data_IF_770365886341
#
_entry.id   IF_770365886341
#
_cell.length_a   1.000
_cell.length_b   1.000
_cell.length_c   1.000
_cell.angle_alpha   90.00
_cell.angle_beta   90.00
_cell.angle_gamma   90.00
#
_symmetry.space_group_name_H-M   'P 1'
#
loop_
_entity.id
_entity.type
_entity.pdbx_description
1 polymer ?
#
# COMPACT_ATOMS: atom_id res chain seq x y z
N UNK A 1 9.51 1.13 -14.72
CA UNK A 1 8.30 1.46 -13.49
C UNK A 1 7.53 0.48 -12.74
N UNK A 2 7.97 0.53 -11.28
CA UNK A 2 6.81 -0.39 -10.58
C UNK A 2 5.75 -0.16 -10.76
N UNK A 3 4.93 -0.97 -10.68
CA UNK A 3 3.38 -1.07 -10.61
C UNK A 3 2.65 -0.17 -9.00
N UNK A 4 2.06 0.34 -9.00
CA UNK A 4 1.62 1.01 -7.61
C UNK A 4 0.55 0.43 -7.30
N UNK A 5 0.57 -0.31 -5.96
CA UNK A 5 -0.33 -1.13 -5.50
C UNK A 5 -1.44 -0.70 -4.33
N UNK A 6 -1.13 0.78 -3.90
CA UNK A 6 -1.22 1.48 -3.34
C UNK A 6 -1.44 2.58 -3.64
N UNK A 7 -2.79 3.05 -4.38
CA UNK A 7 -2.89 4.75 -5.21
C UNK A 7 -3.56 5.70 -4.21
N UNK A 8 -4.14 4.97 -2.56
CA UNK A 8 -4.24 6.62 -1.91
C UNK A 8 -2.77 6.74 -1.43
N UNK A 9 -1.67 6.01 -0.97
CA UNK A 9 -0.49 6.53 -0.09
C UNK A 9 0.42 6.42 -1.50
N UNK A 10 0.61 6.13 -2.46
CA UNK A 10 1.48 5.95 -3.63
C UNK A 10 2.48 5.00 -3.13
N UNK A 11 1.92 3.80 -2.80
CA UNK A 11 3.20 2.52 -2.16
C UNK A 11 3.41 1.32 -3.72
N UNK A 12 4.08 1.09 -3.88
CA UNK A 12 4.66 0.70 -5.30
C UNK A 12 4.62 -0.38 -5.10
N UNK A 13 5.08 -1.68 -5.77
CA UNK A 13 5.68 -3.19 -5.88
C UNK A 13 7.04 -2.96 -5.13
N UNK A 14 7.80 -2.08 -5.64
CA UNK A 14 9.50 -2.06 -5.36
C UNK A 14 9.05 -1.26 -3.58
N UNK A 15 8.49 -1.11 -3.64
CA UNK A 15 8.37 -0.02 -1.97
C UNK A 15 7.83 -1.31 -1.18
N UNK A 16 7.09 -1.83 -1.09
CA UNK A 16 6.99 -3.08 -0.58
C UNK A 16 7.97 -4.10 -0.48
N UNK A 17 8.01 -4.74 -1.46
CA UNK A 17 9.32 -5.27 -1.58
C UNK A 17 10.90 -4.63 -0.49
N UNK A 18 11.26 -3.73 -0.93
CA UNK A 18 12.43 -3.01 0.15
C UNK A 18 11.95 -2.84 1.45
N UNK A 19 10.72 -2.84 1.77
CA UNK A 19 10.25 -2.36 3.33
C UNK A 19 10.05 -4.02 3.59
N UNK A 20 9.42 -4.99 2.96
CA UNK A 20 9.61 -6.19 3.83
C UNK A 20 11.54 -6.41 4.39
N UNK A 21 12.38 -6.73 3.28
CA UNK A 21 13.58 -6.88 3.00
C UNK A 21 14.21 -5.91 4.38
N UNK A 22 13.71 -4.68 4.69
CA UNK A 22 14.69 -3.76 5.74
C UNK A 22 14.24 -4.20 6.81
N UNK A 23 12.80 -4.68 6.77
CA UNK A 23 12.09 -4.93 8.15
C UNK A 23 12.23 -6.48 8.56
N UNK A 24 13.13 -7.39 7.86
CA UNK A 24 13.38 -8.63 8.68
C UNK A 24 12.20 -9.58 7.94
N UNK A 25 11.60 -9.31 7.02
CA UNK A 25 10.72 -10.07 6.03
C UNK A 25 8.85 -9.41 7.00
N UNK A 26 8.73 -8.41 7.73
CA UNK A 26 7.91 -7.75 8.04
C UNK A 26 7.26 -6.53 7.28
N UNK A 27 6.66 -6.38 6.95
CA UNK A 27 6.11 -4.78 5.97
C UNK A 27 5.07 -3.82 6.98
N UNK A 28 5.86 -3.27 7.28
CA UNK A 28 5.20 -1.93 7.92
C UNK A 28 4.22 -1.06 7.12
N UNK A 29 4.70 -0.86 5.56
CA UNK A 29 3.81 -0.29 4.89
C UNK A 29 2.42 -1.04 4.36
N UNK A 30 2.49 -2.56 5.04
CA UNK A 30 1.11 -3.38 4.43
C UNK A 30 0.60 -3.17 5.97
N UNK A 31 1.06 -2.94 6.65
CA UNK A 31 0.48 -3.21 8.47
C UNK A 31 -0.08 -1.31 8.19
N UNK A 32 0.49 -0.13 7.59
CA UNK A 32 -0.55 0.76 7.77
C UNK A 32 -1.65 0.91 6.19
N UNK A 33 -1.81 0.54 5.27
CA UNK A 33 -2.45 -0.05 4.03
C UNK A 33 -3.71 -0.60 5.02
N UNK A 34 -3.48 -1.70 5.87
CA UNK A 34 -4.64 -2.35 6.44
C UNK A 34 -5.50 -1.61 7.49
N UNK A 35 -4.79 -0.79 8.22
CA UNK A 35 -5.16 0.24 9.66
C UNK A 35 -5.77 1.23 8.67
N UNK A 36 -5.30 1.87 8.29
CA UNK A 36 -6.04 3.00 6.95
C UNK A 36 -7.63 2.46 6.28
N UNK A 37 -7.25 1.33 5.46
CA UNK A 37 -8.16 0.67 4.93
C UNK A 37 -9.77 0.42 6.05
N UNK A 38 -8.52 -0.23 7.43
CA UNK A 38 -10.23 -0.43 8.41
C UNK A 38 -10.33 0.81 8.94
N UNK A 39 -10.07 1.78 8.98
CA UNK A 39 -10.28 3.40 9.68
C UNK A 39 -11.53 4.01 8.36
N UNK A 40 -11.36 3.38 7.59
CA UNK A 40 -11.96 4.46 5.88
C UNK A 40 -11.46 5.59 5.58
N UNK A 41 -10.25 5.41 6.01
CA UNK A 41 -9.49 6.60 5.25
C UNK A 41 -9.24 6.61 3.96
N UNK A 42 -8.99 5.42 3.36
CA UNK A 42 -8.71 5.27 1.91
C UNK A 42 -9.59 5.78 0.93
N UNK A 43 -9.26 6.65 -0.10
CA UNK A 43 -10.28 6.73 -1.00
C UNK A 43 -9.97 5.55 -2.61
N UNK A 44 -9.98 4.44 -1.80
CA UNK A 44 -10.02 3.49 -3.04
C UNK A 44 -10.92 3.69 -4.65
N UNK A 45 -12.01 3.39 -4.18
CA UNK A 45 -13.04 4.13 -5.28
C UNK A 45 -12.78 4.47 -6.21
N UNK A 46 -12.17 6.14 -5.78
CA UNK A 46 -11.75 7.51 -6.46
C UNK A 46 -10.41 7.06 -7.29
N UNK A 47 -9.91 6.68 -6.64
CA UNK A 47 -8.23 6.66 -7.15
C UNK A 47 -7.50 5.46 -7.60
N UNK A 48 -8.02 4.30 -6.66
CA UNK A 48 -7.43 3.00 -8.05
C UNK A 48 -8.52 2.52 -8.74
N UNK A 49 -7.61 2.19 -10.07
CA UNK A 49 -8.16 2.23 -11.57
C UNK A 49 -9.35 0.96 -11.30
N UNK A 50 -9.05 0.34 -10.55
CA UNK A 50 -9.98 -1.21 -9.98
C UNK A 50 -11.20 -0.69 -8.99
N UNK A 51 -11.28 0.89 -8.70
CA UNK A 51 -12.13 0.81 -7.31
C UNK A 51 -11.90 0.32 -6.51
N UNK A 52 -10.53 -0.62 -5.51
CA UNK A 52 -10.65 -1.67 -4.48
C UNK A 52 -9.44 -1.60 -4.08
#
# INVERSE_FOLDING_TARGET
MSKLVCYCFGYSEADIEQDVQSHNGHSSILERIKASKQAGQCRCPETNPLGK
#
